data_IF_835820439853
#
_entry.id   IF_835820439853
#
_cell.length_a   1.000
_cell.length_b   1.000
_cell.length_c   1.000
_cell.angle_alpha   90.00
_cell.angle_beta   90.00
_cell.angle_gamma   90.00
#
_symmetry.space_group_name_H-M   'P 1'
#
loop_
_entity.id
_entity.type
_entity.pdbx_description
1 polymer ?
#
# COMPACT_ATOMS: atom_id res chain seq x y z
N UNK A 1 9.67 -11.94 72.27
CA UNK A 1 8.73 -11.76 71.55
C UNK A 1 8.04 -10.55 71.26
N UNK A 2 8.76 -9.27 71.57
CA UNK A 2 8.72 -7.78 71.63
C UNK A 2 9.96 -6.98 70.71
N UNK A 3 10.50 -7.94 70.05
CA UNK A 3 11.72 -7.42 68.99
C UNK A 3 11.19 -7.26 67.51
N UNK A 4 10.42 -7.76 67.09
CA UNK A 4 10.05 -8.15 65.61
C UNK A 4 8.93 -7.08 65.63
N UNK A 5 8.17 -6.75 65.93
CA UNK A 5 7.32 -5.64 65.81
C UNK A 5 7.85 -3.84 65.40
N UNK A 6 9.01 -3.96 65.83
CA UNK A 6 9.73 -2.87 66.44
C UNK A 6 10.34 -2.81 64.44
N UNK A 7 11.16 -3.56 64.23
CA UNK A 7 11.96 -3.58 63.10
C UNK A 7 11.27 -3.48 61.95
N UNK A 8 9.90 -4.56 61.82
CA UNK A 8 8.95 -3.81 60.67
C UNK A 8 8.41 -2.61 60.16
N UNK A 9 8.18 -2.24 61.62
CA UNK A 9 7.35 -0.39 61.45
C UNK A 9 8.84 0.49 60.99
N UNK A 10 10.19 -0.14 61.24
CA UNK A 10 10.81 0.93 61.06
C UNK A 10 10.99 0.55 59.42
N UNK A 11 10.97 -0.66 58.66
CA UNK A 11 11.45 -0.51 57.22
C UNK A 11 10.16 0.00 56.36
N UNK A 12 8.94 -0.01 57.19
CA UNK A 12 7.10 0.63 56.25
C UNK A 12 7.70 1.71 56.35
N UNK A 13 8.54 2.59 57.08
CA UNK A 13 8.60 3.92 57.63
C UNK A 13 9.88 4.09 56.35
N UNK A 14 10.67 3.78 56.36
CA UNK A 14 11.86 3.54 55.52
C UNK A 14 11.32 3.97 54.11
N UNK A 15 10.49 3.09 53.92
CA UNK A 15 10.16 2.90 53.07
C UNK A 15 8.85 3.95 51.93
N UNK A 16 8.13 4.05 52.85
CA UNK A 16 7.42 5.38 52.47
C UNK A 16 8.15 6.53 52.79
N UNK A 17 8.95 7.02 53.53
CA UNK A 17 9.79 8.06 53.05
C UNK A 17 10.67 8.18 52.00
N UNK A 18 11.12 6.94 51.23
CA UNK A 18 11.96 6.99 50.23
C UNK A 18 11.15 7.21 49.25
N UNK A 19 9.78 6.91 48.64
CA UNK A 19 8.78 7.10 48.31
C UNK A 19 8.12 8.70 47.87
N UNK A 20 8.31 9.18 49.01
CA UNK A 20 7.84 10.59 48.95
C UNK A 20 9.09 11.33 48.75
N UNK A 21 10.08 11.63 48.50
CA UNK A 21 11.71 11.91 48.60
C UNK A 21 11.78 11.66 46.76
N UNK A 22 11.38 10.87 46.52
CA UNK A 22 11.48 10.80 44.90
C UNK A 22 10.87 11.32 44.33
N UNK A 23 9.48 11.41 44.77
CA UNK A 23 8.13 11.94 43.80
C UNK A 23 8.38 13.59 44.01
N UNK A 24 8.69 13.70 45.24
CA UNK A 24 9.38 15.23 45.40
C UNK A 24 10.27 16.07 44.67
N UNK A 25 11.38 14.71 44.04
CA UNK A 25 12.55 15.18 43.66
C UNK A 25 12.25 15.65 42.03
N UNK A 26 11.46 14.21 41.81
CA UNK A 26 11.08 14.46 39.97
C UNK A 26 10.39 15.33 40.01
N UNK A 27 8.99 15.91 40.89
CA UNK A 27 8.69 17.16 40.33
C UNK A 27 8.88 18.44 40.25
N UNK A 28 10.47 18.27 41.20
CA UNK A 28 11.04 20.03 41.24
C UNK A 28 12.05 19.60 39.96
N UNK A 29 12.24 18.74 39.19
CA UNK A 29 13.23 18.53 38.05
C UNK A 29 12.13 18.90 37.05
N UNK A 30 11.16 18.35 37.21
CA UNK A 30 9.95 18.76 35.97
C UNK A 30 9.55 20.50 35.86
N UNK A 31 9.78 21.14 37.05
CA UNK A 31 8.90 22.43 37.39
C UNK A 31 10.09 23.29 37.08
N UNK A 32 11.69 22.86 36.97
CA UNK A 32 12.58 23.93 37.18
C UNK A 32 13.39 23.92 35.19
N UNK A 33 12.90 22.65 34.42
CA UNK A 33 12.77 23.51 33.47
C UNK A 33 12.13 24.00 32.65
N UNK A 34 12.16 25.55 32.79
CA UNK A 34 11.61 26.62 32.13
C UNK A 34 11.73 26.88 30.24
N UNK A 35 10.57 26.33 29.52
CA UNK A 35 10.79 26.51 28.00
C UNK A 35 11.97 27.92 28.25
N UNK A 36 13.02 27.99 27.30
CA UNK A 36 13.28 29.01 26.72
C UNK A 36 12.78 30.09 25.72
N UNK A 37 12.62 30.92 25.69
CA UNK A 37 12.00 31.97 25.02
C UNK A 37 12.62 31.90 23.64
N UNK A 38 11.30 31.44 22.95
CA UNK A 38 11.86 31.42 21.72
C UNK A 38 12.02 32.77 21.33
N UNK A 39 13.21 33.55 20.69
CA UNK A 39 12.96 34.89 20.21
C UNK A 39 11.77 35.18 19.27
N UNK A 40 10.97 35.47 19.06
CA UNK A 40 10.12 36.08 18.50
C UNK A 40 10.60 36.67 16.83
N UNK A 41 10.78 36.08 15.38
CA UNK A 41 11.20 36.30 14.55
C UNK A 41 11.35 38.15 14.54
N UNK A 42 12.29 38.93 14.15
CA UNK A 42 12.16 39.98 14.17
C UNK A 42 11.26 40.53 12.74
N UNK A 43 10.65 41.39 12.54
CA UNK A 43 9.75 41.64 10.80
C UNK A 43 10.80 41.84 10.35
N UNK A 44 10.94 40.79 9.43
CA UNK A 44 11.57 41.41 8.03
C UNK A 44 11.16 42.22 7.46
N UNK A 45 11.91 43.80 7.48
CA UNK A 45 11.58 44.69 6.31
C UNK A 45 11.57 44.76 4.69
N UNK A 46 10.32 44.36 4.38
CA UNK A 46 9.71 44.65 3.38
C UNK A 46 11.20 45.35 2.79
N UNK A 47 11.88 44.45 1.56
CA UNK A 47 13.01 44.83 0.87
C UNK A 47 11.66 44.86 -0.43
N UNK A 48 12.37 46.08 -0.88
CA UNK A 48 11.66 46.65 -2.31
C UNK A 48 11.73 45.58 -3.55
N UNK A 49 10.81 45.34 -4.23
CA UNK A 49 11.15 44.58 -5.33
C UNK A 49 11.21 44.99 -6.26
N UNK A 50 12.49 45.17 -7.33
CA UNK A 50 12.45 45.74 -8.37
C UNK A 50 11.86 45.49 -9.10
N UNK A 51 11.13 46.53 -9.69
CA UNK A 51 9.77 46.58 -10.64
C UNK A 51 10.38 46.05 -11.65
N UNK A 52 9.46 45.59 -12.06
CA UNK A 52 9.68 44.54 -13.66
C UNK A 52 9.99 45.61 -14.92
N UNK A 53 10.58 45.80 -15.62
CA UNK A 53 10.19 46.48 -16.61
C UNK A 53 9.20 46.29 -17.93
N UNK A 54 7.95 47.77 -17.78
CA UNK A 54 7.48 47.52 -18.72
C UNK A 54 7.64 47.47 -19.90
N UNK A 55 7.16 46.65 -20.67
CA UNK A 55 7.13 46.19 -21.55
C UNK A 55 6.19 47.29 -23.17
N UNK A 56 6.96 48.31 -23.80
CA UNK A 56 6.40 49.32 -24.49
C UNK A 56 5.98 48.53 -25.79
N UNK A 57 4.38 49.31 -26.15
CA UNK A 57 4.31 49.47 -27.42
C UNK A 57 4.02 48.27 -28.50
N UNK A 58 3.23 47.40 -28.13
CA UNK A 58 2.37 46.47 -29.19
C UNK A 58 0.80 47.59 -29.81
N UNK A 59 0.31 47.72 -30.98
CA UNK A 59 -0.44 48.72 -31.33
C UNK A 59 -1.87 47.99 -30.57
N UNK A 60 -2.13 48.58 -30.65
CA UNK A 60 -3.67 48.93 -29.76
C UNK A 60 -4.67 48.85 -30.93
N UNK A 61 -5.47 47.27 -31.13
CA UNK A 61 -6.27 47.21 -31.82
C UNK A 61 -8.02 47.44 -31.30
N UNK A 62 -8.04 48.65 -31.68
CA UNK A 62 -9.75 49.42 -31.09
C UNK A 62 -10.80 47.97 -31.53
N UNK A 63 -11.61 47.81 -30.54
CA UNK A 63 -12.37 46.99 -30.78
C UNK A 63 -13.78 47.83 -31.30
N UNK A 64 -13.68 47.02 -32.60
CA UNK A 64 -15.22 47.90 -33.78
C UNK A 64 -16.55 46.98 -33.35
N UNK A 65 -17.65 47.91 -32.89
CA UNK A 65 -18.63 46.91 -32.72
C UNK A 65 -18.99 46.45 -33.73
N UNK A 66 -18.85 45.33 -34.43
CA UNK A 66 -19.48 44.15 -35.00
C UNK A 66 -20.80 43.39 -34.92
N UNK A 67 -22.15 43.64 -34.89
CA UNK A 67 -23.03 42.59 -35.02
C UNK A 67 -23.00 40.90 -34.93
N UNK A 68 -23.06 40.28 -34.07
CA UNK A 68 -23.41 38.75 -34.60
C UNK A 68 -24.72 39.31 -35.04
N UNK A 69 -24.15 38.36 -36.55
CA UNK A 69 -25.18 37.64 -37.09
C UNK A 69 -25.02 36.26 -36.68
N UNK A 70 -26.33 36.37 -36.49
CA UNK A 70 -27.00 34.73 -36.12
C UNK A 70 -26.97 34.36 -37.78
N UNK A 71 -26.23 33.29 -38.06
CA UNK A 71 -26.23 32.43 -39.09
C UNK A 71 -27.39 31.53 -39.31
N UNK A 72 -28.43 31.77 -39.48
CA UNK A 72 -29.69 30.98 -39.29
C UNK A 72 -29.07 29.23 -40.38
N UNK A 73 -28.66 28.20 -40.08
CA UNK A 73 -28.62 27.31 -40.80
C UNK A 73 -29.51 26.64 -41.04
N UNK A 74 -30.16 27.26 -42.10
CA UNK A 74 -30.96 26.57 -43.38
C UNK A 74 -30.77 25.44 -43.47
N UNK A 75 -32.21 24.49 -43.47
CA UNK A 75 -32.11 22.85 -43.77
C UNK A 75 -31.99 22.89 -45.21
N UNK A 76 -30.59 21.80 -45.52
CA UNK A 76 -30.22 21.55 -46.29
C UNK A 76 -31.56 20.29 -46.96
N UNK A 77 -31.62 21.37 -47.71
CA UNK A 77 -33.01 20.48 -49.19
C UNK A 77 -32.17 19.21 -49.88
N UNK A 78 -32.37 18.39 -48.88
CA UNK A 78 -31.75 16.75 -49.42
C UNK A 78 -32.61 16.31 -50.38
N UNK A 79 -33.40 16.99 -51.37
CA UNK A 79 -34.59 15.96 -51.94
C UNK A 79 -33.79 16.49 -53.98
N UNK A 80 -32.83 16.89 -53.51
CA UNK A 80 -32.48 16.94 -55.09
C UNK A 80 -31.24 16.35 -55.36
N UNK A 81 -30.88 15.34 -55.26
CA UNK A 81 -29.78 14.21 -55.57
C UNK A 81 -30.38 13.19 -56.45
N UNK A 82 -30.86 13.66 -58.10
CA UNK A 82 -30.56 12.74 -59.14
C UNK A 82 -29.69 11.56 -58.70
N UNK A 83 -30.48 10.36 -58.59
CA UNK A 83 -29.42 8.98 -58.85
C UNK A 83 -29.15 8.91 -59.80
N UNK A 84 -28.02 9.66 -61.01
CA UNK A 84 -27.62 9.09 -61.92
C UNK A 84 -27.34 7.56 -61.36
N UNK A 85 -27.74 6.84 -62.77
CA UNK A 85 -27.79 5.46 -62.57
C UNK A 85 -26.06 4.91 -62.88
N UNK A 86 -25.40 4.56 -62.13
CA UNK A 86 -23.87 4.24 -61.90
C UNK A 86 -23.90 3.59 -63.52
N UNK A 87 -22.90 3.20 -63.81
CA UNK A 87 -22.49 1.67 -65.18
C UNK A 87 -22.39 0.74 -64.64
N UNK A 88 -22.74 0.21 -65.04
CA UNK A 88 -22.65 -1.18 -64.23
C UNK A 88 -21.25 -1.68 -64.01
N UNK A 89 -20.72 -1.95 -62.75
CA UNK A 89 -19.77 -3.08 -62.66
C UNK A 89 -19.21 -4.16 -63.18
N UNK A 90 -18.45 -4.72 -63.92
CA UNK A 90 -18.90 -5.50 -64.00
C UNK A 90 -18.07 -6.68 -63.16
N UNK A 91 -19.25 -7.76 -62.91
CA UNK A 91 -19.03 -8.62 -61.80
C UNK A 91 -16.89 -9.06 -61.38
N UNK A 92 -16.43 -9.17 -60.32
CA UNK A 92 -15.43 -9.19 -60.17
C UNK A 92 -15.24 -10.57 -60.28
N UNK A 93 -14.09 -10.44 -61.76
CA UNK A 93 -13.57 -12.19 -61.45
C UNK A 93 -13.53 -12.70 -60.08
N UNK A 94 -13.28 -14.01 -59.97
CA UNK A 94 -12.72 -15.03 -58.35
C UNK A 94 -11.73 -14.70 -57.96
N UNK A 95 -11.70 -13.31 -56.99
CA UNK A 95 -10.43 -13.63 -56.55
C UNK A 95 -9.62 -14.42 -56.32
N UNK A 96 -8.28 -14.89 -57.33
CA UNK A 96 -7.64 -15.77 -57.02
C UNK A 96 -7.16 -15.84 -55.61
N UNK A 97 -7.00 -16.60 -54.59
CA UNK A 97 -7.21 -17.22 -53.95
C UNK A 97 -5.61 -16.78 -53.72
N UNK A 98 -4.68 -15.89 -52.40
CA UNK A 98 -3.86 -15.49 -52.10
C UNK A 98 -2.90 -16.56 -51.43
N UNK A 99 -2.20 -17.41 -52.45
CA UNK A 99 -1.70 -18.42 -51.68
C UNK A 99 -1.29 -18.46 -49.79
N UNK A 100 -2.19 -19.30 -49.09
CA UNK A 100 -1.65 -19.36 -47.83
C UNK A 100 0.05 -19.09 -47.29
N UNK A 101 -0.02 -17.82 -46.65
CA UNK A 101 1.69 -17.47 -46.42
C UNK A 101 1.47 -19.09 -45.33
N UNK A 102 2.62 -19.79 -45.77
CA UNK A 102 3.36 -20.42 -44.95
C UNK A 102 3.26 -20.45 -43.00
N UNK A 103 2.53 -21.15 -42.80
CA UNK A 103 2.73 -21.02 -41.48
C UNK A 103 3.98 -21.10 -41.12
N UNK A 104 4.81 -20.36 -40.44
CA UNK A 104 6.05 -20.64 -39.59
C UNK A 104 6.01 -21.55 -38.74
N UNK A 105 6.86 -22.64 -39.22
CA UNK A 105 7.13 -23.93 -38.20
C UNK A 105 6.71 -23.53 -36.95
N UNK A 106 6.05 -24.09 -36.13
CA UNK A 106 5.77 -23.66 -34.37
C UNK A 106 6.97 -23.94 -34.02
N UNK A 107 8.23 -23.47 -33.70
CA UNK A 107 9.66 -23.92 -32.73
C UNK A 107 9.21 -24.08 -31.57
N UNK A 108 9.21 -25.50 -31.34
CA UNK A 108 9.30 -26.50 -30.51
C UNK A 108 9.39 -25.86 -29.36
N UNK A 109 8.49 -25.39 -28.35
CA UNK A 109 8.56 -24.70 -27.43
C UNK A 109 8.98 -25.86 -26.30
N UNK A 110 10.28 -25.58 -25.71
CA UNK A 110 11.15 -27.12 -25.04
C UNK A 110 10.74 -26.89 -23.63
N UNK A 111 9.15 -26.70 -23.55
CA UNK A 111 8.76 -26.78 -21.99
C UNK A 111 8.93 -26.30 -21.60
N UNK A 112 9.68 -24.95 -21.34
CA UNK A 112 10.01 -24.00 -20.37
C UNK A 112 9.08 -22.72 -20.40
N UNK A 113 7.70 -22.96 -21.05
CA UNK A 113 6.68 -21.89 -20.92
C UNK A 113 6.14 -21.89 -19.64
N UNK A 114 6.50 -20.41 -18.65
CA UNK A 114 6.09 -19.94 -17.88
C UNK A 114 4.49 -19.54 -17.42
N UNK A 115 3.72 -20.47 -16.67
CA UNK A 115 2.27 -20.48 -16.66
C UNK A 115 1.77 -20.16 -15.25
N UNK A 116 0.85 -19.49 -14.71
CA UNK A 116 -0.06 -19.16 -13.26
C UNK A 116 -1.27 -19.52 -13.30
N UNK A 117 -1.38 -19.69 -12.75
CA UNK A 117 -2.90 -20.33 -11.80
C UNK A 117 -3.47 -19.80 -10.84
N UNK A 118 -4.59 -18.95 -10.60
CA UNK A 118 -5.30 -18.37 -9.39
C UNK A 118 -6.63 -18.71 -9.22
N UNK A 119 -6.59 -18.96 -7.69
CA UNK A 119 -7.60 -20.44 -7.20
C UNK A 119 -8.37 -19.29 -6.11
N UNK A 120 -9.37 -18.75 -5.88
CA UNK A 120 -9.96 -17.95 -4.78
C UNK A 120 -9.99 -18.85 -3.87
N UNK A 121 -9.26 -18.77 -2.52
CA UNK A 121 -9.66 -19.17 -0.93
C UNK A 121 -10.51 -18.25 -0.35
N UNK A 122 -10.11 -19.19 1.01
CA UNK A 122 -10.95 -18.65 2.18
C UNK A 122 -10.26 -17.30 2.51
N UNK A 123 -11.50 -16.57 3.30
CA UNK A 123 -11.13 -14.55 3.69
C UNK A 123 -10.59 -13.67 2.54
N UNK A 124 -11.43 -14.26 1.05
CA UNK A 124 -11.09 -13.52 0.33
C UNK A 124 -9.50 -13.87 -0.28
N UNK A 125 -8.58 -14.92 -0.14
CA UNK A 125 -7.49 -14.78 -0.43
C UNK A 125 -7.47 -15.60 -2.36
N UNK A 126 -6.48 -15.35 -2.52
CA UNK A 126 -6.20 -16.67 -3.40
C UNK A 126 -4.81 -16.93 -3.44
N UNK A 127 -4.73 -18.17 -4.07
CA UNK A 127 -3.79 -19.19 -4.11
C UNK A 127 -3.21 -19.12 -5.25
N UNK A 128 -2.05 -18.68 -5.55
CA UNK A 128 -1.40 -18.12 -6.84
C UNK A 128 -0.35 -19.17 -6.89
N UNK A 129 -0.24 -20.09 -7.85
CA UNK A 129 0.71 -21.08 -8.03
C UNK A 129 1.38 -20.58 -9.54
N UNK A 130 2.57 -20.59 -9.92
CA UNK A 130 3.73 -20.48 -11.02
C UNK A 130 4.17 -21.37 -11.27
N UNK A 131 4.07 -21.91 -12.77
CA UNK A 131 5.26 -23.18 -12.92
C UNK A 131 6.12 -22.27 -13.97
N UNK A 132 7.44 -22.57 -14.13
CA UNK A 132 8.28 -22.05 -14.83
C UNK A 132 9.61 -23.16 -14.85
N UNK A 133 9.18 -24.77 -15.60
CA UNK A 133 10.23 -25.03 -15.24
C UNK A 133 11.39 -25.54 -15.50
N UNK A 134 11.93 -24.04 -16.77
CA UNK A 134 13.36 -23.60 -16.85
C UNK A 134 13.75 -22.63 -16.19
N UNK A 135 12.76 -22.16 -15.06
CA UNK A 135 13.57 -20.73 -13.98
C UNK A 135 13.32 -21.58 -12.58
N UNK A 136 14.31 -22.63 -12.26
CA UNK A 136 14.59 -23.01 -10.57
C UNK A 136 15.11 -22.25 -10.37
N UNK A 137 15.29 -21.72 -8.59
CA UNK A 137 15.79 -20.91 -8.03
C UNK A 137 15.89 -19.45 -8.40
N UNK A 138 14.84 -18.94 -9.25
CA UNK A 138 14.83 -17.63 -9.93
C UNK A 138 14.06 -16.62 -9.17
N UNK A 139 14.02 -15.26 -9.33
CA UNK A 139 13.41 -14.28 -8.87
C UNK A 139 12.87 -13.78 -9.41
N UNK A 140 11.28 -13.61 -8.73
CA UNK A 140 10.47 -13.13 -9.69
C UNK A 140 9.78 -11.82 -8.58
N UNK A 141 9.09 -11.13 -9.77
CA UNK A 141 7.65 -9.96 -9.01
C UNK A 141 6.95 -10.25 -9.29
N UNK A 142 5.54 -10.25 -8.31
CA UNK A 142 4.42 -10.75 -8.33
C UNK A 142 3.59 -9.67 -8.17
N UNK A 143 2.85 -8.85 -8.99
CA UNK A 143 2.39 -8.07 -8.75
C UNK A 143 0.44 -7.72 -8.89
N UNK A 144 -0.03 -7.28 -8.07
CA UNK A 144 -1.38 -7.58 -7.93
C UNK A 144 -2.31 -6.43 -7.17
N UNK A 145 -3.33 -5.71 -8.32
CA UNK A 145 -3.75 -4.07 -7.68
C UNK A 145 -2.69 -3.14 -7.33
N UNK A 146 -1.65 -2.71 -7.18
CA UNK A 146 -0.72 -1.75 -6.98
C UNK A 146 0.25 -2.42 -5.58
N UNK A 147 0.05 -3.16 -5.47
CA UNK A 147 0.52 -4.11 -4.11
C UNK A 147 1.55 -5.03 -5.12
N UNK A 148 2.90 -4.97 -4.48
CA UNK A 148 3.97 -5.71 -5.35
C UNK A 148 4.93 -6.35 -4.24
N UNK A 149 5.38 -7.53 -4.82
CA UNK A 149 6.25 -8.44 -3.87
C UNK A 149 7.13 -9.42 -4.46
N UNK A 150 8.81 -9.44 -3.88
CA UNK A 150 9.89 -10.46 -4.48
C UNK A 150 9.06 -11.89 -4.09
N UNK A 151 9.19 -12.82 -4.97
CA UNK A 151 9.17 -14.31 -4.63
C UNK A 151 10.98 -15.35 -5.13
N UNK A 152 10.67 -16.15 -4.65
CA UNK A 152 12.21 -16.87 -5.63
C UNK A 152 11.00 -18.55 -5.81
N UNK A 153 11.31 -18.97 -6.82
CA UNK A 153 10.41 -20.19 -7.48
C UNK A 153 11.49 -21.24 -6.85
N UNK A 154 10.87 -22.58 -6.21
CA UNK A 154 11.90 -23.60 -5.89
C UNK A 154 12.41 -24.23 -6.99
N UNK A 155 13.80 -25.18 -6.78
CA UNK A 155 14.51 -25.78 -7.38
C UNK A 155 13.68 -26.47 -9.01
N UNK A 156 12.11 -26.88 -8.95
CA UNK A 156 11.72 -27.35 -9.98
C UNK A 156 11.34 -26.13 -10.87
N UNK A 157 11.09 -25.16 -10.73
CA UNK A 157 10.52 -23.42 -11.07
C UNK A 157 9.34 -23.49 -10.55
N UNK A 158 8.53 -23.98 -9.68
CA UNK A 158 7.07 -24.11 -9.10
C UNK A 158 7.14 -22.84 -7.71
N UNK A 159 6.14 -21.86 -7.79
CA UNK A 159 6.03 -21.11 -6.97
C UNK A 159 4.55 -21.51 -6.56
N UNK A 160 4.18 -21.62 -4.92
CA UNK A 160 3.08 -21.44 -4.30
C UNK A 160 2.57 -20.31 -3.68
N UNK A 161 2.01 -19.60 -3.46
CA UNK A 161 1.71 -18.79 -2.40
C UNK A 161 0.47 -18.55 -2.08
N UNK A 162 -0.21 -17.81 -1.01
CA UNK A 162 -1.29 -17.49 -0.85
C UNK A 162 -1.21 -16.34 -0.65
N UNK A 163 -2.29 -15.47 -1.64
CA UNK A 163 -2.39 -13.81 -1.77
C UNK A 163 -3.71 -13.39 -1.16
N UNK A 164 -4.00 -12.28 -0.07
CA UNK A 164 -4.99 -11.61 -0.14
C UNK A 164 -5.56 -10.59 -0.93
N UNK A 165 -6.38 -11.32 -1.44
CA UNK A 165 -7.25 -10.22 -2.70
C UNK A 165 -7.23 -8.78 -2.54
N UNK A 166 -6.83 -7.85 -3.66
CA UNK A 166 -7.15 -6.68 -3.21
C UNK A 166 -8.33 -6.13 -4.33
N UNK A 167 -8.76 -7.12 -5.18
CA UNK A 167 -9.96 -6.24 -6.23
C UNK A 167 -10.82 -7.98 -6.41
N UNK A 168 -12.08 -7.66 -6.48
CA UNK A 168 -13.18 -8.70 -6.88
C UNK A 168 -12.43 -9.36 -8.46
N UNK A 169 -12.43 -9.01 -8.77
CA UNK A 169 -11.79 -9.46 -10.20
C UNK A 169 -10.01 -9.22 -10.07
N UNK A 170 -9.34 -10.31 -9.39
CA UNK A 170 -8.45 -10.09 -9.31
C UNK A 170 -7.24 -10.38 -10.15
N UNK A 171 -6.24 -9.84 -10.73
CA UNK A 171 -4.84 -10.32 -11.53
C UNK A 171 -4.03 -10.00 -11.13
N UNK A 172 -3.02 -11.27 -10.99
CA UNK A 172 -1.81 -11.31 -10.77
C UNK A 172 -1.17 -11.65 -12.13
N UNK A 173 0.26 -10.60 -11.63
CA UNK A 173 0.77 -10.58 -12.82
C UNK A 173 2.46 -10.96 -11.99
N UNK A 174 2.80 -12.26 -12.62
CA UNK A 174 4.36 -12.63 -12.14
C UNK A 174 5.06 -12.91 -12.85
N UNK A 175 6.44 -11.66 -12.96
CA UNK A 175 7.73 -11.30 -13.96
C UNK A 175 8.78 -11.76 -13.76
N UNK A 176 9.52 -12.53 -14.48
CA UNK A 176 10.90 -12.42 -14.13
C UNK A 176 11.65 -11.46 -14.68
N UNK A 177 13.05 -11.73 -13.93
CA UNK A 177 13.99 -10.61 -14.40
C UNK A 177 14.53 -10.49 -15.79
N UNK A 178 14.57 -11.80 -16.77
CA UNK A 178 14.81 -12.12 -17.85
C UNK A 178 13.56 -11.74 -19.09
N UNK A 179 12.77 -11.22 -18.06
CA UNK A 179 11.82 -10.61 -18.88
C UNK A 179 10.14 -11.79 -19.58
N UNK A 180 10.49 -12.89 -18.92
CA UNK A 180 9.32 -13.79 -19.03
C UNK A 180 8.59 -13.88 -17.83
N UNK A 181 7.41 -14.30 -18.39
CA UNK A 181 6.60 -13.93 -16.97
C UNK A 181 4.82 -14.82 -17.39
N UNK A 182 3.83 -14.89 -16.90
CA UNK A 182 2.65 -15.16 -16.58
C UNK A 182 1.61 -13.95 -15.98
N UNK A 183 0.64 -14.01 -16.43
CA UNK A 183 -0.72 -13.43 -15.65
C UNK A 183 -1.70 -14.60 -15.41
N UNK A 184 -2.61 -14.28 -14.20
CA UNK A 184 -3.38 -15.14 -13.50
C UNK A 184 -4.62 -14.25 -13.35
N UNK A 185 -6.03 -14.60 -13.24
CA UNK A 185 -7.17 -14.01 -13.11
C UNK A 185 -7.90 -14.90 -12.29
N UNK A 186 -8.51 -14.57 -11.56
CA UNK A 186 -9.92 -14.98 -10.82
C UNK A 186 -10.60 -14.07 -10.06
N UNK A 187 -12.24 -14.98 -9.84
CA UNK A 187 -12.97 -13.90 -9.43
C UNK A 187 -13.13 -13.86 -7.99
N UNK A 188 -13.06 -12.68 -6.85
CA UNK A 188 -13.10 -12.82 -5.50
C UNK A 188 -14.26 -12.11 -5.18
N UNK A 189 -15.27 -12.96 -5.36
CA UNK A 189 -16.83 -11.97 -4.74
C UNK A 189 -17.19 -11.68 -3.30
N UNK A 190 -16.61 -12.18 -2.23
CA UNK A 190 -16.69 -12.13 -1.22
C UNK A 190 -15.39 -11.09 -0.79
N UNK A 191 -15.00 -10.08 -1.40
CA UNK A 191 -13.65 -9.11 -1.15
C UNK A 191 -14.33 -7.88 -0.29
N UNK A 192 -15.76 -7.77 -0.71
CA UNK A 192 -16.27 -6.48 0.13
C UNK A 192 -16.56 -6.57 1.47
N UNK A 193 -16.65 -8.18 1.72
CA UNK A 193 -16.80 -8.53 3.24
C UNK A 193 -15.59 -8.05 4.33
N UNK A 194 -14.89 -7.86 3.31
CA UNK A 194 -13.09 -7.61 4.05
C UNK A 194 -12.48 -6.18 3.89
N UNK A 195 -11.98 -5.37 5.19
CA UNK A 195 -11.19 -4.44 4.97
C UNK A 195 -10.00 -5.03 5.16
N UNK A 196 -8.76 -3.85 4.08
CA UNK A 196 -7.43 -4.36 4.01
C UNK A 196 -6.86 -2.68 4.25
N UNK A 197 -5.50 -2.95 4.65
CA UNK A 197 -4.60 -2.31 4.81
C UNK A 197 -3.10 -3.15 4.03
N UNK A 198 -2.56 -2.51 2.92
CA UNK A 198 -1.27 -3.07 2.69
C UNK A 198 -0.21 -1.97 2.62
N UNK A 199 0.98 -2.31 3.44
CA UNK A 199 2.10 -1.39 3.35
C UNK A 199 2.95 -2.34 2.71
N UNK A 200 4.14 -1.73 1.51
CA UNK A 200 4.74 -2.31 0.72
C UNK A 200 5.92 -1.33 0.51
N UNK A 201 7.28 -2.10 0.79
CA UNK A 201 8.49 -1.28 0.76
C UNK A 201 9.45 -1.81 0.48
N UNK A 202 10.29 -1.40 0.01
CA UNK A 202 12.28 -1.67 -1.01
C UNK A 202 13.13 -1.79 0.06
N UNK A 203 14.03 -3.75 0.41
CA UNK A 203 14.76 -3.42 1.28
C UNK A 203 14.31 -3.89 2.61
N UNK A 204 15.48 -3.86 3.60
CA UNK A 204 15.46 -4.00 4.82
C UNK A 204 15.31 -3.31 5.67
N UNK A 205 13.84 -2.17 5.62
CA UNK A 205 13.72 -1.21 5.88
C UNK A 205 13.04 -1.39 7.28
N UNK A 206 12.52 -2.74 7.64
CA UNK A 206 12.12 -2.79 8.97
C UNK A 206 10.55 -2.57 9.56
N UNK A 207 9.45 -2.13 8.17
CA UNK A 207 8.29 -1.68 8.55
C UNK A 207 7.43 -2.64 8.64
N UNK A 208 6.76 -2.83 9.59
CA UNK A 208 5.48 -3.86 10.42
C UNK A 208 3.91 -2.81 10.66
N UNK A 209 3.24 -3.54 10.38
CA UNK A 209 1.97 -2.79 10.62
C UNK A 209 1.75 -3.85 12.11
N UNK A 210 0.91 -2.74 12.84
CA UNK A 210 0.19 -3.15 14.15
C UNK A 210 -1.45 -2.92 13.72
N UNK A 211 -2.03 -3.53 14.59
CA UNK A 211 -3.53 -3.49 14.51
C UNK A 211 -3.59 -3.49 15.73
N UNK A 212 -4.36 -2.86 16.62
CA UNK A 212 -4.66 -3.06 18.02
C UNK A 212 -6.79 -3.06 17.88
N UNK A 213 -7.13 -4.39 17.88
CA UNK A 213 -8.47 -4.47 18.00
C UNK A 213 -9.37 -4.32 19.34
N UNK A 214 -10.48 -3.12 19.11
CA UNK A 214 -11.38 -2.91 20.33
C UNK A 214 -10.94 -2.65 21.37
N UNK A 215 -9.62 -1.83 21.25
CA UNK A 215 -8.41 -1.36 22.63
C UNK A 215 -7.93 -1.99 22.94
N UNK A 216 -7.41 -3.13 22.50
CA UNK A 216 -6.46 -3.96 23.03
C UNK A 216 -5.01 -3.21 22.95
N UNK A 217 -4.05 -3.76 23.97
CA UNK A 217 -2.66 -2.86 24.28
C UNK A 217 -1.81 -3.84 23.16
N UNK A 218 -0.87 -3.60 23.27
CA UNK A 218 0.70 -4.36 22.75
C UNK A 218 0.92 -5.53 23.54
N UNK A 219 0.92 -6.49 22.85
CA UNK A 219 0.88 -7.87 23.54
C UNK A 219 -0.39 -8.92 24.64
N UNK A 220 -1.55 -7.72 24.06
CA UNK A 220 -2.66 -8.56 24.60
C UNK A 220 -3.31 -8.96 23.81
N UNK A 221 -4.38 -10.34 23.50
CA UNK A 221 -5.53 -10.58 22.61
C UNK A 221 -6.03 -9.33 22.09
N UNK A 222 -6.10 -9.66 20.54
CA UNK A 222 -6.35 -8.21 20.11
C UNK A 222 -5.10 -7.28 19.48
N UNK A 223 -4.11 -7.29 19.82
CA UNK A 223 -2.64 -7.12 19.26
C UNK A 223 -2.26 -8.15 18.36
N UNK A 224 -2.60 -7.39 16.84
CA UNK A 224 -2.45 -8.24 15.66
C UNK A 224 -1.87 -7.62 15.14
N UNK A 225 -0.40 -8.31 15.09
CA UNK A 225 0.99 -8.10 13.76
C UNK A 225 1.70 -9.35 13.36
N UNK A 226 2.63 -9.43 12.08
CA UNK A 226 3.39 -10.37 11.15
C UNK A 226 3.88 -11.31 12.47
N UNK A 227 4.45 -10.69 13.85
CA UNK A 227 4.98 -11.70 14.59
C UNK A 227 4.23 -12.47 15.95
N UNK A 228 2.93 -11.95 15.82
CA UNK A 228 2.05 -12.89 16.44
C UNK A 228 1.39 -14.28 16.25
N UNK A 229 1.21 -14.90 17.66
CA UNK A 229 1.27 -16.06 17.62
C UNK A 229 0.11 -16.80 16.71
N UNK A 230 0.48 -17.36 15.49
CA UNK A 230 -1.15 -17.64 14.48
C UNK A 230 -1.79 -18.47 15.40
N UNK A 231 -1.69 -18.54 16.22
CA UNK A 231 -2.75 -19.37 17.11
C UNK A 231 -3.79 -18.46 17.36
N UNK A 232 -3.21 -17.02 17.76
CA UNK A 232 -4.35 -16.42 18.54
C UNK A 232 -5.16 -15.69 17.16
N UNK A 233 -5.14 -16.57 15.93
CA UNK A 233 -5.45 -16.03 14.78
C UNK A 233 -6.47 -16.60 14.26
N UNK A 234 -6.96 -17.32 15.03
CA UNK A 234 -7.72 -18.60 14.68
C UNK A 234 -9.70 -18.36 15.05
N UNK A 235 -9.55 -17.12 15.14
CA UNK A 235 -11.10 -17.32 15.30
C UNK A 235 -11.52 -15.99 13.86
N UNK A 236 -12.47 -16.23 13.14
CA UNK A 236 -13.30 -15.55 11.70
C UNK A 236 -13.15 -14.04 12.39
N UNK A 237 -13.60 -13.49 13.55
CA UNK A 237 -13.77 -12.50 13.90
C UNK A 237 -13.08 -11.06 14.34
N UNK A 238 -11.47 -12.35 14.28
CA UNK A 238 -10.23 -11.16 14.07
C UNK A 238 -9.67 -10.96 12.89
N UNK A 239 -9.01 -9.70 13.47
CA UNK A 239 -8.28 -9.42 11.98
C UNK A 239 -6.31 -10.66 11.64
N UNK A 240 -5.99 -10.15 10.61
CA UNK A 240 -5.17 -11.03 10.42
C UNK A 240 -3.95 -10.25 10.03
N UNK A 241 -2.58 -10.56 9.90
CA UNK A 241 -1.28 -9.97 9.03
C UNK A 241 -0.97 -11.26 8.58
N UNK A 242 -0.55 -10.86 7.44
CA UNK A 242 0.32 -11.49 6.32
C UNK A 242 1.57 -10.78 5.42
N UNK A 243 2.52 -11.55 6.08
CA UNK A 243 3.71 -10.80 4.90
C UNK A 243 3.88 -11.51 4.08
N UNK A 244 4.50 -11.08 2.68
CA UNK A 244 4.35 -11.51 1.68
C UNK A 244 6.08 -10.99 1.06
N UNK A 245 7.00 -11.53 0.48
CA UNK A 245 7.94 -11.52 -0.12
C UNK A 245 9.32 -12.17 0.60
N UNK A 246 10.08 -12.19 0.15
CA UNK A 246 11.11 -12.95 0.18
C UNK A 246 12.55 -11.94 0.82
N UNK A 247 13.30 -12.00 2.08
CA UNK A 247 13.72 -11.00 2.79
C UNK A 247 15.37 -11.40 1.81
N UNK A 248 15.81 -12.46 1.65
CA UNK A 248 16.92 -13.01 0.81
C UNK A 248 16.79 -12.70 -0.30
N UNK A 249 16.01 -12.06 -0.60
CA UNK A 249 16.47 -11.55 -2.04
C UNK A 249 16.81 -10.07 -2.45
N UNK A 250 17.96 -9.60 -3.06
CA UNK A 250 18.83 -8.75 -3.29
C UNK A 250 17.50 -7.68 -3.54
N UNK A 251 17.87 -6.57 -2.90
CA UNK A 251 17.04 -5.40 -2.64
C UNK A 251 14.94 -5.71 -2.98
N UNK A 252 14.94 -6.86 -2.08
CA UNK A 252 13.60 -7.77 -2.21
C UNK A 252 12.43 -6.45 -1.94
N UNK A 253 11.33 -6.96 -2.68
CA UNK A 253 10.23 -5.97 -2.23
C UNK A 253 9.04 -6.64 -1.47
N UNK A 254 8.90 -6.38 -0.35
CA UNK A 254 7.81 -6.65 0.85
C UNK A 254 7.06 -5.98 0.72
N UNK A 255 5.99 -6.69 1.73
CA UNK A 255 4.48 -6.43 1.75
C UNK A 255 4.16 -7.28 3.07
N UNK A 256 3.60 -6.12 4.19
CA UNK A 256 2.35 -7.08 5.14
C UNK A 256 1.05 -6.58 4.53
N UNK A 257 0.39 -6.94 4.46
CA UNK A 257 -1.00 -7.19 4.44
C UNK A 257 -2.03 -7.13 5.84
N UNK A 258 -2.88 -6.69 6.72
CA UNK A 258 -3.85 -6.57 7.60
C UNK A 258 -4.96 -6.86 7.11
N UNK A 259 -5.30 -7.76 7.33
CA UNK A 259 -7.31 -7.84 6.83
C UNK A 259 -8.14 -8.24 8.27
N UNK A 260 -8.88 -7.25 8.16
CA UNK A 260 -10.50 -7.27 8.80
C UNK A 260 -11.46 -7.92 8.22
N UNK A 261 -12.25 -8.91 8.85
CA UNK A 261 -13.78 -9.28 8.49
C UNK A 261 -14.92 -8.74 8.89
N UNK A 262 -15.17 -7.09 8.51
CA UNK A 262 -15.47 -6.51 8.75
C UNK A 262 -17.37 -6.82 8.91
N UNK A 263 -17.45 -7.52 7.59
CA UNK A 263 -18.60 -8.59 7.72
C UNK A 263 -19.31 -9.26 8.58
N UNK A 264 -17.87 -9.96 9.28
CA UNK A 264 -18.74 -10.81 10.04
C UNK A 264 -18.02 -10.70 11.60
N UNK A 265 -18.07 -9.39 11.34
CA UNK A 265 -17.66 -8.53 13.32
C UNK A 265 -19.15 -8.44 14.11
N UNK A 266 -18.57 -9.31 15.11
CA UNK A 266 -19.67 -9.56 16.19
C UNK A 266 -19.84 -8.31 17.54
N UNK A 267 -18.80 -7.24 16.99
CA UNK A 267 -18.74 -6.49 17.89
C UNK A 267 -18.25 -5.05 17.24
N UNK A 268 -19.07 -3.89 17.65
CA UNK A 268 -18.24 -2.92 17.45
C UNK A 268 -17.16 -2.05 18.45
N UNK A 269 -16.38 -1.09 17.38
CA UNK A 269 -15.73 -0.40 18.07
C UNK A 269 -14.45 0.03 16.84
N UNK A 270 -13.48 0.70 17.65
CA UNK A 270 -12.60 1.27 16.95
C UNK A 270 -11.42 0.09 16.65
N UNK A 271 -10.18 -0.11 15.46
CA UNK A 271 -9.33 -0.82 15.68
C UNK A 271 -8.30 0.41 15.15
N UNK A 272 -7.22 0.79 16.36
CA UNK A 272 -6.33 1.63 15.99
C UNK A 272 -5.08 1.28 15.18
N UNK A 273 -5.11 1.54 14.19
CA UNK A 273 -3.67 1.05 13.25
C UNK A 273 -2.39 1.54 13.29
N UNK A 274 -1.14 0.80 13.38
CA UNK A 274 -0.37 2.22 13.27
C UNK A 274 0.55 1.29 12.27
N UNK A 275 2.04 2.27 12.01
CA UNK A 275 2.93 1.94 11.23
C UNK A 275 3.99 1.66 12.01
N UNK A 276 5.35 0.70 11.85
CA UNK A 276 6.05 0.94 12.83
C UNK A 276 7.34 0.85 11.79
N UNK A 277 8.41 1.20 12.10
CA UNK A 277 9.54 0.98 11.63
C UNK A 277 10.88 0.41 12.95
N UNK A 278 11.35 -0.46 12.72
CA UNK A 278 12.57 -1.15 13.56
C UNK A 278 13.88 -0.22 13.05
N UNK A 279 14.42 0.42 14.02
CA UNK A 279 15.66 0.46 13.57
C UNK A 279 17.36 -0.50 13.61
N UNK A 280 17.51 -0.51 12.29
CA UNK A 280 18.71 -1.76 12.41
C UNK A 280 19.65 -1.21 11.70
N UNK A 281 20.74 -2.00 11.46
CA UNK A 281 22.11 -2.23 10.81
C UNK A 281 22.11 -1.59 9.39
N UNK A 282 20.75 -1.54 8.55
CA UNK A 282 20.40 -1.98 7.57
C UNK A 282 20.06 -0.51 6.89
N UNK A 283 19.06 -0.43 7.54
CA UNK A 283 18.35 0.95 7.65
C UNK A 283 18.86 2.40 8.59
N UNK A 284 19.40 2.39 9.46
CA UNK A 284 19.65 3.57 10.30
C UNK A 284 21.10 4.01 9.70
N UNK A 285 20.68 5.54 9.98
CA UNK A 285 20.95 7.12 9.15
C UNK A 285 20.11 7.22 8.19
N UNK A 286 19.51 6.29 7.40
CA UNK A 286 18.71 6.59 5.77
C UNK A 286 17.17 7.01 6.03
N UNK A 287 17.01 7.27 4.57
CA UNK A 287 15.44 7.71 3.95
C UNK A 287 15.24 6.08 4.20
N UNK A 288 13.98 5.77 4.36
CA UNK A 288 13.71 4.73 3.83
C UNK A 288 12.05 5.49 3.07
N UNK A 289 11.61 4.51 2.68
CA UNK A 289 9.80 4.88 1.61
C UNK A 289 9.02 3.73 2.05
N UNK A 290 8.08 3.81 2.29
CA UNK A 290 6.85 2.51 1.90
C UNK A 290 5.93 3.00 1.65
N UNK A 291 4.98 2.60 0.54
CA UNK A 291 3.75 2.28 0.42
C UNK A 291 2.03 2.46 1.33
N UNK A 292 1.17 2.98 1.32
CA UNK A 292 0.52 1.83 2.06
C UNK A 292 -0.49 2.12 0.94
N UNK A 293 -1.23 1.02 1.00
CA UNK A 293 -3.16 0.75 0.07
C UNK A 293 -3.93 0.19 0.89
N UNK A 294 -4.87 1.38 0.74
CA UNK A 294 -6.04 1.01 1.99
C UNK A 294 -7.18 0.80 1.23
N UNK A 295 -8.03 -0.52 1.71
CA UNK A 295 -9.62 -0.60 1.13
C UNK A 295 -10.29 -1.29 2.28
N UNK A 296 -11.70 -0.62 1.81
CA UNK A 296 -12.85 -0.58 2.92
C UNK A 296 -13.50 -0.91 2.36
N UNK A 297 -14.16 -1.93 2.84
CA UNK A 297 -14.95 -2.32 1.82
C UNK A 297 -15.58 -2.70 0.46
N UNK A 298 -16.61 -1.63 -0.19
CA UNK A 298 -16.54 -1.64 -1.30
C UNK A 298 -15.91 -0.20 -2.31
N UNK A 299 -15.18 0.46 -1.27
CA UNK A 299 -14.44 1.79 -1.37
C UNK A 299 -13.37 1.35 -2.39
N UNK A 300 -13.21 2.20 -2.95
CA UNK A 300 -11.65 2.66 -4.16
C UNK A 300 -10.62 2.61 -3.32
N UNK A 301 -9.66 1.85 -3.95
CA UNK A 301 -8.30 1.76 -3.20
C UNK A 301 -7.78 2.93 -2.89
N UNK A 302 -7.24 2.91 -2.04
CA UNK A 302 -6.34 4.64 -1.36
C UNK A 302 -4.92 4.06 -1.71
N UNK A 303 -3.60 4.89 -1.55
CA UNK A 303 -2.86 5.28 -2.25
C UNK A 303 -2.14 6.05 -1.38
N UNK A 304 -0.80 5.90 -0.29
CA UNK A 304 -0.31 7.55 0.11
C UNK A 304 1.41 6.72 0.23
N UNK A 305 1.92 7.48 0.15
CA UNK A 305 3.44 7.15 -0.03
C UNK A 305 3.81 8.01 1.57
N UNK A 306 4.89 7.11 2.26
CA UNK A 306 5.28 7.42 3.73
C UNK A 306 7.00 7.54 3.07
N UNK A 307 7.26 8.43 3.52
CA UNK A 307 9.18 8.52 3.61
C UNK A 307 9.35 8.98 5.09
N UNK A 308 10.19 8.29 5.83
CA UNK A 308 10.71 8.44 7.45
C UNK A 308 12.38 8.55 7.02
N UNK A 309 13.00 9.65 8.03
CA UNK A 309 14.25 9.28 8.26
C UNK A 309 14.25 8.90 9.68
N UNK A 310 15.29 7.35 9.28
CA UNK A 310 15.78 6.25 10.22
C UNK A 310 17.27 7.60 11.17
N UNK A 311 16.75 6.90 12.54
CA UNK A 311 17.69 7.59 13.47
C UNK A 311 19.05 6.96 13.31
N UNK A 312 20.23 7.55 13.75
CA UNK A 312 21.63 6.83 13.43
C UNK A 312 21.84 5.32 14.62
N UNK A 313 23.10 4.92 13.79
CA UNK A 313 23.30 3.39 14.58
C UNK A 313 22.99 3.19 15.89
N UNK A 314 23.04 4.41 16.46
CA UNK A 314 23.45 4.19 18.34
C UNK A 314 21.77 3.64 18.58
N UNK A 315 20.82 4.13 17.64
CA UNK A 315 19.85 3.55 18.36
C UNK A 315 18.91 2.32 17.85
N UNK A 316 20.45 1.45 17.32
CA UNK A 316 19.98 0.38 16.20
C UNK A 316 18.63 -0.65 17.83
N UNK A 317 18.02 -1.61 17.14
CA UNK A 317 16.83 -1.87 18.20
C UNK A 317 15.77 -1.13 18.55
N UNK A 318 15.77 0.29 18.56
CA UNK A 318 14.32 1.08 18.69
C UNK A 318 13.78 1.20 17.58
N UNK A 319 12.39 1.63 18.19
CA UNK A 319 11.14 1.24 17.10
C UNK A 319 10.78 2.77 16.84
N UNK A 320 10.19 3.33 16.02
CA UNK A 320 9.45 4.18 15.32
C UNK A 320 8.35 4.09 14.93
N UNK A 321 7.21 4.65 15.63
CA UNK A 321 6.07 4.37 15.76
C UNK A 321 5.40 5.67 15.15
N UNK A 322 5.02 5.47 14.03
CA UNK A 322 3.53 6.40 13.22
C UNK A 322 2.60 6.15 13.17
N UNK A 323 2.31 6.94 14.13
CA UNK A 323 0.74 7.23 14.68
C UNK A 323 -0.15 8.02 13.78
N UNK A 324 -1.51 7.95 13.21
CA UNK A 324 -2.17 8.75 12.99
C UNK A 324 -1.90 8.92 11.15
N UNK A 325 -0.89 8.15 10.95
CA UNK A 325 -0.79 7.39 9.40
C UNK A 325 -1.97 6.85 8.52
N UNK A 326 -2.63 6.25 9.61
CA UNK A 326 -3.91 5.62 8.88
C UNK A 326 -4.86 6.39 9.39
N UNK A 327 -5.98 6.16 9.29
CA UNK A 327 -7.25 6.04 10.04
C UNK A 327 -7.58 4.80 10.55
N UNK A 328 -8.23 5.49 11.89
CA UNK A 328 -8.83 4.09 12.39
C UNK A 328 -9.93 3.55 11.60
N UNK A 329 -9.98 1.85 11.72
CA UNK A 329 -11.14 1.65 11.13
C UNK A 329 -12.04 1.65 11.86
N UNK A 330 -13.53 2.00 11.73
CA UNK A 330 -14.77 2.11 12.46
C UNK A 330 -15.48 0.99 12.11
N UNK A 331 -15.28 0.33 13.35
CA UNK A 331 -16.31 -1.37 13.11
C UNK A 331 -17.16 -0.96 13.32
N UNK A 332 -18.83 -1.71 13.13
CA UNK A 332 -20.13 -1.80 13.45
C UNK A 332 -20.34 -3.17 13.41
N UNK A 333 -21.38 -3.92 14.80
CA UNK A 333 -21.30 -5.18 14.84
C UNK A 333 -22.71 -5.34 13.89
N UNK A 334 -22.86 -6.64 12.67
CA UNK A 334 -23.90 -6.64 12.41
C UNK A 334 -24.70 -8.17 13.01
#
# INVERSE_FOLDING_TARGET
MVTEGVMSRLRMIGLAGGTVACALGIGHVMQSTQPVPVPAPAPVAAQDTPAAPTPEGGPQLSPRPGALRTAEISPLDIEKIALTAAPAVPDPAPAAALPATPKDPEVPSLGCAVTALATPGPMATVDLAVSAPCLGNSRLVVHHNGMTFTAITDEDGALDVTVPALAERAVFIAAFDNGEGAVATTHVPDIADFDRIVLQWQGKAGFQIHALEFGASYGEPGHVWSGADPKAAGDRTTGTVVRLGTDDALSPLLAEVYTFPAAAADRSGDIALSVEAEVNADNCGRDISAQLLERKGTDRMQTRALDLTVPGCTAVGDFLVLNNLLDDLKIAAK
#
